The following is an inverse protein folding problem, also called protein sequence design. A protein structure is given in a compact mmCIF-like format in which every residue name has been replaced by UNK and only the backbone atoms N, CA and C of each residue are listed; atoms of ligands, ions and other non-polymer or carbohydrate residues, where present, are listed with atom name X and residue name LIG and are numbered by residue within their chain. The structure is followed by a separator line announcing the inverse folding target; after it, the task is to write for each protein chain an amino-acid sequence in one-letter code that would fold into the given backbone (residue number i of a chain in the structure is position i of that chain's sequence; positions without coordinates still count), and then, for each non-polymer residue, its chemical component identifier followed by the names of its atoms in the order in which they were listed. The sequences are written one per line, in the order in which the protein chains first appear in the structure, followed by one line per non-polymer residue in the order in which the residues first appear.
data_IF_392173244674
#
_entry.id   IF_392173244674
#
_cell.length_a   1.000
_cell.length_b   1.000
_cell.length_c   1.000
_cell.angle_alpha   90.00
_cell.angle_beta   90.00
_cell.angle_gamma   90.00
#
_symmetry.space_group_name_H-M   'P 1'
#
loop_
_entity.id
_entity.type
_entity.pdbx_description
1 polymer ?
#
# COMPACT_ATOMS: atom_id res chain seq x y z
N UNK A 1 9.25 20.07 20.34
CA UNK A 1 8.78 19.98 19.13
C UNK A 1 7.25 19.93 19.21
N UNK A 2 6.73 20.86 18.66
CA UNK A 2 5.08 21.23 18.11
C UNK A 2 5.30 19.99 17.46
N UNK A 3 4.24 19.02 16.91
CA UNK A 3 3.70 18.58 15.95
C UNK A 3 2.61 19.49 15.62
N UNK A 4 3.23 19.91 14.43
CA UNK A 4 2.25 20.98 13.70
C UNK A 4 1.39 19.96 13.03
N UNK A 5 -0.18 19.95 13.39
CA UNK A 5 -1.01 19.23 12.02
C UNK A 5 -1.43 19.75 10.62
N UNK A 6 -0.83 19.08 10.41
CA UNK A 6 -0.83 19.22 8.81
C UNK A 6 -2.82 19.10 7.84
N UNK A 7 -2.82 20.60 8.05
CA UNK A 7 -4.30 20.25 7.24
C UNK A 7 -4.58 19.11 5.95
N UNK A 8 -5.32 17.71 6.54
CA UNK A 8 -5.52 16.72 4.98
C UNK A 8 -5.92 17.36 3.64
N UNK A 9 -6.71 18.53 4.11
CA UNK A 9 -7.05 19.38 2.84
C UNK A 9 -6.53 19.71 1.86
N UNK A 10 -4.97 20.06 2.20
CA UNK A 10 -4.24 21.03 1.56
C UNK A 10 -2.46 20.24 1.98
N UNK A 11 -2.58 19.50 2.46
CA UNK A 11 -0.91 18.37 2.66
C UNK A 11 -0.55 18.23 0.80
N UNK A 12 -0.07 18.40 0.89
CA UNK A 12 0.84 17.76 -0.38
C UNK A 12 1.42 16.11 -0.70
N UNK A 13 1.48 15.55 -1.59
CA UNK A 13 2.10 14.08 -1.48
C UNK A 13 3.27 13.82 -0.70
N UNK A 14 4.17 15.09 -1.31
CA UNK A 14 5.93 14.81 -0.59
C UNK A 14 5.84 15.54 0.82
N UNK A 15 4.87 16.43 1.05
CA UNK A 15 4.95 16.50 2.54
C UNK A 15 4.98 15.32 3.46
N UNK A 16 3.83 14.62 2.98
CA UNK A 16 2.53 13.39 3.45
C UNK A 16 4.13 12.25 3.81
N UNK A 17 4.52 11.85 2.29
CA UNK A 17 5.80 10.85 2.07
C UNK A 17 6.93 11.40 3.42
N UNK A 18 7.63 12.54 3.16
CA UNK A 18 8.43 13.05 4.48
C UNK A 18 8.07 12.70 5.88
N UNK A 19 7.25 12.90 6.06
CA UNK A 19 6.54 12.89 7.34
C UNK A 19 6.65 11.07 7.69
N UNK A 20 6.41 10.54 6.95
CA UNK A 20 6.94 8.92 6.91
C UNK A 20 6.96 8.25 8.15
N UNK A 21 6.39 7.52 9.13
CA UNK A 21 6.91 7.24 10.11
C UNK A 21 7.29 5.46 9.95
N UNK A 22 8.73 5.37 9.42
CA UNK A 22 9.23 4.04 9.55
C UNK A 22 8.51 3.01 8.30
N UNK A 23 9.10 2.22 8.13
CA UNK A 23 8.92 1.43 6.51
C UNK A 23 7.97 0.15 6.42
N UNK A 24 7.78 -0.12 5.31
CA UNK A 24 6.46 -1.69 5.46
C UNK A 24 7.25 -1.99 4.10
N UNK A 25 6.93 -3.53 4.16
CA UNK A 25 6.38 -4.20 3.23
C UNK A 25 5.33 -4.30 2.33
N UNK A 26 5.15 -4.56 1.45
CA UNK A 26 3.54 -4.21 0.55
C UNK A 26 3.39 -5.91 0.08
N UNK A 27 2.48 -6.39 0.74
CA UNK A 27 2.08 -7.64 0.40
C UNK A 27 0.82 -8.05 -0.08
N UNK A 28 0.65 -9.19 -1.06
CA UNK A 28 -1.00 -9.68 -1.18
C UNK A 28 -0.88 -10.83 -0.69
N UNK A 29 -2.14 -11.43 0.19
CA UNK A 29 -2.73 -12.44 0.95
C UNK A 29 -3.65 -13.53 -0.29
N UNK A 30 -2.92 -14.59 -0.64
CA UNK A 30 -3.47 -15.67 -1.13
C UNK A 30 -4.40 -16.45 -0.43
N UNK A 31 -5.53 -16.86 -1.51
CA UNK A 31 -6.69 -17.62 -0.45
C UNK A 31 -6.15 -19.57 -1.52
N UNK A 32 -5.78 -18.81 -2.44
CA UNK A 32 -5.26 -20.40 -3.39
C UNK A 32 -4.34 -20.03 -4.41
N UNK A 33 -4.10 -20.97 -5.77
CA UNK A 33 -2.92 -20.42 -6.28
C UNK A 33 -3.32 -19.08 -7.59
N UNK A 34 -2.64 -18.21 -7.16
CA UNK A 34 -2.53 -17.19 -8.12
C UNK A 34 -4.01 -16.35 -7.67
N UNK A 35 -4.92 -16.43 -6.79
CA UNK A 35 -5.82 -15.37 -6.86
C UNK A 35 -5.92 -14.41 -5.64
N UNK A 36 -4.78 -13.76 -5.55
CA UNK A 36 -4.49 -12.82 -4.31
C UNK A 36 -6.27 -12.06 -3.84
N UNK A 37 -6.56 -11.80 -2.51
CA UNK A 37 -7.99 -11.65 -2.37
C UNK A 37 -7.69 -10.12 -1.79
N UNK A 38 -6.40 -9.76 -1.21
CA UNK A 38 -6.49 -8.81 -0.03
C UNK A 38 -4.89 -8.27 -0.44
N UNK A 39 -4.70 -6.83 -0.09
CA UNK A 39 -3.14 -6.27 -0.28
C UNK A 39 -3.34 -5.65 1.42
N UNK A 40 -2.36 -5.98 1.64
CA UNK A 40 -1.62 -5.22 3.09
C UNK A 40 -0.64 -4.90 3.09
N UNK A 41 -0.03 -3.80 4.26
CA UNK A 41 1.15 -3.08 4.46
C UNK A 41 1.84 -3.62 6.01
N UNK A 42 2.96 -4.18 6.34
CA UNK A 42 3.34 -4.38 7.39
C UNK A 42 4.71 -4.17 7.36
N UNK A 43 5.56 -3.89 8.89
CA UNK A 43 7.06 -4.47 9.01
C UNK A 43 7.83 -5.06 9.01
N UNK A 44 6.48 -6.39 9.20
CA UNK A 44 7.15 -8.38 9.22
C UNK A 44 5.78 -8.56 9.02
N UNK A 45 5.28 -8.73 7.85
CA UNK A 45 4.39 -9.52 7.14
C UNK A 45 3.86 -11.07 7.42
N UNK A 46 5.27 -11.66 6.83
CA UNK A 46 5.96 -13.14 7.68
C UNK A 46 5.66 -13.05 8.86
N UNK A 47 5.57 -12.56 10.00
CA UNK A 47 5.77 -13.11 11.67
C UNK A 47 4.25 -12.26 11.63
N UNK A 48 4.04 -11.33 11.21
CA UNK A 48 2.57 -10.87 11.27
C UNK A 48 1.77 -11.97 10.84
N UNK A 49 1.38 -12.59 9.73
CA UNK A 49 -0.18 -13.22 8.99
C UNK A 49 0.70 -14.74 8.36
N UNK A 50 1.75 -14.77 8.22
CA UNK A 50 2.12 -16.07 7.26
C UNK A 50 2.21 -17.12 8.68
N UNK A 51 3.49 -16.81 9.64
CA UNK A 51 3.59 -17.84 10.66
C UNK A 51 2.38 -18.18 11.64
N UNK A 52 1.75 -16.83 12.21
CA UNK A 52 0.72 -16.73 13.35
C UNK A 52 -0.46 -17.26 12.70
N UNK A 53 -1.16 -16.76 11.30
CA UNK A 53 -2.15 -17.74 11.07
C UNK A 53 -2.09 -18.35 9.61
N UNK A 54 -1.17 -18.43 9.38
CA UNK A 54 -0.72 -19.85 8.19
C UNK A 54 -1.42 -19.58 6.64
N UNK A 55 -1.29 -17.95 6.71
CA UNK A 55 -1.47 -17.35 5.36
C UNK A 55 -0.38 -17.56 4.49
N UNK A 56 -0.72 -17.64 2.44
CA UNK A 56 0.49 -17.41 1.84
C UNK A 56 0.76 -16.30 1.15
N UNK A 57 1.95 -15.58 1.44
CA UNK A 57 1.79 -14.27 0.96
C UNK A 57 2.94 -13.99 0.19
N UNK A 58 2.45 -13.03 -0.57
CA UNK A 58 3.56 -12.46 -2.44
C UNK A 58 3.75 -11.76 -1.97
N UNK A 59 5.27 -11.08 -1.47
CA UNK A 59 5.91 -10.27 -1.04
C UNK A 59 6.07 -8.78 -2.56
N UNK A 60 5.32 -8.22 -2.48
CA UNK A 60 5.75 -7.08 -3.79
C UNK A 60 6.74 -5.85 -3.72
N UNK A 61 7.02 -6.05 -2.39
CA UNK A 61 8.46 -5.91 -2.04
C UNK A 61 9.49 -6.28 -2.16
N UNK A 62 9.45 -7.73 -2.37
CA UNK A 62 11.00 -8.57 -2.19
C UNK A 62 11.82 -8.38 -2.96
N UNK A 63 11.60 -7.63 -4.16
CA UNK A 63 13.63 -7.04 -5.22
C UNK A 63 13.50 -5.77 -4.66
N UNK A 64 12.59 -4.74 -4.10
CA UNK A 64 12.72 -3.93 -4.16
C UNK A 64 13.07 -3.05 -2.49
N UNK A 65 13.17 -3.72 -1.76
CA UNK A 65 13.52 -3.63 -0.53
C UNK A 65 11.86 -2.95 0.52
N UNK A 66 11.65 -2.54 1.78
CA UNK A 66 11.03 -1.88 2.31
C UNK A 66 10.37 -0.59 1.82
N UNK A 67 9.20 -0.13 1.65
CA UNK A 67 8.80 1.37 1.37
C UNK A 67 8.71 2.31 2.42
N UNK A 68 8.53 3.40 2.35
CA UNK A 68 8.58 4.36 3.36
C UNK A 68 7.04 4.15 3.84
N UNK A 69 6.49 4.25 4.85
CA UNK A 69 5.05 3.38 5.36
C UNK A 69 4.16 4.21 4.51
N UNK A 70 4.19 6.00 3.64
CA UNK A 70 3.36 6.36 3.03
C UNK A 70 3.38 6.18 2.26
N UNK A 71 4.64 5.69 1.22
CA UNK A 71 4.43 4.88 -0.19
C UNK A 71 4.06 3.63 -0.46
N UNK A 72 4.25 3.03 0.98
CA UNK A 72 3.54 1.56 1.06
C UNK A 72 2.04 1.29 1.00
N UNK A 73 1.29 2.83 1.45
CA UNK A 73 0.07 3.17 1.80
C UNK A 73 -0.36 3.11 0.07
N UNK A 74 0.45 3.93 -0.51
CA UNK A 74 -0.02 4.51 -2.08
C UNK A 74 0.22 3.17 -2.82
N UNK A 75 0.57 2.56 -3.01
CA UNK A 75 0.89 1.01 -3.36
C UNK A 75 -0.69 0.55 -3.07
N UNK A 76 -0.57 0.39 -1.57
CA UNK A 76 -2.14 -0.44 -1.25
C UNK A 76 -2.86 0.13 -1.24
N UNK A 77 -3.25 1.73 -1.69
CA UNK A 77 -4.48 2.26 -2.20
C UNK A 77 -4.70 2.03 -3.69
N UNK A 78 -3.49 2.35 -4.25
CA UNK A 78 -3.35 1.73 -6.15
C UNK A 78 -4.23 0.55 -6.30
N UNK A 79 -4.20 -0.54 -5.90
CA UNK A 79 -4.19 -1.97 -6.14
C UNK A 79 -5.41 -1.66 -5.53
N UNK A 80 -5.92 -1.11 -4.12
CA UNK A 80 -7.27 -1.21 -3.61
C UNK A 80 -8.16 -0.88 -4.69
N UNK A 81 -7.98 0.11 -5.27
CA UNK A 81 -8.79 1.06 -6.62
C UNK A 81 -9.21 0.47 -7.72
N UNK A 82 -8.06 0.24 -7.91
CA UNK A 82 -8.02 -1.35 -9.63
C UNK A 82 -8.77 -2.38 -9.10
N UNK A 83 -8.81 -2.83 -7.63
CA UNK A 83 -9.61 -4.34 -7.71
C UNK A 83 -10.58 -4.12 -6.65
N UNK A 84 -10.96 -2.96 -6.67
CA UNK A 84 -12.84 -2.90 -5.63
C UNK A 84 -13.76 -3.55 -6.02
N UNK A 85 -13.93 -4.31 -4.92
CA UNK A 85 -15.17 -5.49 -5.29
C UNK A 85 -14.52 -6.89 -5.56
N UNK A 86 -13.47 -6.87 -5.86
CA UNK A 86 -12.38 -8.18 -5.78
C UNK A 86 -12.17 -8.60 -4.34
N UNK A 87 -10.98 -7.29 -4.63
CA UNK A 87 -10.39 -7.35 -2.96
C UNK A 87 -11.23 -7.60 -1.62
N UNK A 88 -11.32 -7.93 -0.45
CA UNK A 88 -11.71 -7.92 0.87
C UNK A 88 -11.36 -6.93 1.63
N UNK A 89 -10.28 -6.12 0.87
CA UNK A 89 -9.76 -4.69 1.52
C UNK A 89 -11.32 -4.04 1.15
N UNK A 90 -11.62 -3.81 2.45
CA UNK A 90 -12.74 -2.60 2.87
C UNK A 90 -12.71 -1.45 3.24
N UNK A 91 -11.76 -1.01 3.39
CA UNK A 91 -11.25 -0.01 4.01
C UNK A 91 -10.27 1.04 2.87
N UNK A 92 -9.89 1.85 2.66
CA UNK A 92 -9.46 2.69 1.96
C UNK A 92 -8.29 3.10 2.85
N UNK A 93 -6.47 2.93 2.60
CA UNK A 93 -5.41 2.91 2.87
C UNK A 93 -5.40 4.52 2.99
N UNK A 94 -5.88 5.30 2.09
CA UNK A 94 -6.06 6.94 2.27
C UNK A 94 -6.88 7.43 2.31
N UNK A 95 -7.59 8.34 2.59
CA UNK A 95 -8.79 8.51 2.32
C UNK A 95 -8.96 9.66 1.20
N UNK A 96 -10.06 9.14 0.51
CA UNK A 96 -10.11 9.67 -0.71
C UNK A 96 -10.55 10.96 -0.47
N UNK A 97 -10.94 12.11 0.72
CA UNK A 97 -11.13 13.26 0.54
C UNK A 97 -9.74 13.70 0.99
N UNK A 98 -8.74 13.83 0.68
CA UNK A 98 -7.19 13.91 1.02
C UNK A 98 -7.22 14.73 -0.31
N UNK A 99 -6.36 16.33 -0.21
CA UNK A 99 -6.00 16.96 -1.26
C UNK A 99 -4.70 16.00 -1.82
N UNK A 100 -3.72 14.81 -1.46
CA UNK A 100 -2.64 14.18 -1.85
C UNK A 100 -3.64 13.41 -2.85
N UNK A 101 -4.98 12.55 -2.12
CA UNK A 101 -5.41 11.25 -2.61
C UNK A 101 -4.49 11.04 -3.92
N UNK A 102 -5.10 12.03 -5.30
CA UNK A 102 -5.02 12.05 -6.71
C UNK A 102 -3.42 11.27 -6.92
N UNK A 103 -2.52 12.00 -6.15
CA UNK A 103 -0.85 12.08 -6.42
C UNK A 103 -0.76 10.67 -5.44
N UNK A 104 -1.21 10.84 -4.40
CA UNK A 104 -0.92 8.96 -4.29
C UNK A 104 -1.17 7.91 -4.80
N UNK A 105 -2.32 7.93 -5.22
CA UNK A 105 -2.64 6.82 -5.91
C UNK A 105 -2.03 6.54 -7.11
N UNK A 106 -1.81 7.82 -7.92
CA UNK A 106 -1.00 8.25 -9.17
C UNK A 106 0.14 7.36 -8.96
N UNK A 107 1.00 7.53 -8.01
CA UNK A 107 2.45 7.55 -7.54
C UNK A 107 2.67 5.88 -7.36
N UNK A 108 1.33 5.23 -6.30
CA UNK A 108 1.23 3.76 -6.04
C UNK A 108 0.72 3.34 -7.67
N UNK A 109 0.58 3.94 -8.62
CA UNK A 109 0.35 2.59 -9.93
C UNK A 109 1.53 2.62 -10.91
N UNK A 110 2.39 4.43 -10.80
CA UNK A 110 3.48 4.11 -11.67
C UNK A 110 4.42 3.19 -10.73
N UNK A 111 4.64 3.14 -9.43
CA UNK A 111 5.22 1.76 -8.75
C UNK A 111 5.14 0.63 -9.15
N UNK A 112 3.77 0.30 -9.09
CA UNK A 112 3.87 -1.06 -9.82
C UNK A 112 3.77 -1.28 -11.60
N UNK A 113 3.99 -0.37 -12.31
CA UNK A 113 4.73 -0.35 -13.69
C UNK A 113 5.85 -0.83 -13.37
N UNK A 114 6.75 0.25 -13.12
CA UNK A 114 8.17 0.42 -13.06
C UNK A 114 8.74 -0.76 -11.99
N UNK A 115 7.67 -1.80 -11.43
CA UNK A 115 8.67 -3.03 -10.80
C UNK A 115 8.39 -4.39 -11.34
N UNK A 116 7.18 -4.02 -12.55
CA UNK A 116 6.62 -5.35 -13.27
C UNK A 116 5.80 -6.18 -12.39
N UNK A 117 5.02 -5.11 -11.78
CA UNK A 117 3.81 -5.52 -11.36
C UNK A 117 2.44 -4.93 -11.83
N UNK A 118 2.50 -4.43 -13.35
CA UNK A 118 1.63 -3.41 -13.90
C UNK A 118 0.20 -4.37 -14.24
N UNK A 119 0.52 -5.76 -14.69
CA UNK A 119 -0.48 -6.56 -14.69
C UNK A 119 -1.46 -6.32 -13.54
N UNK A 120 -1.22 -6.18 -12.17
CA UNK A 120 -2.26 -6.54 -11.17
C UNK A 120 -2.93 -4.78 -10.85
N UNK A 121 -3.02 -4.29 -12.09
CA UNK A 121 -4.10 -2.54 -11.73
C UNK A 121 -5.13 -3.17 -13.00
N UNK A 122 -4.74 -4.12 -13.59
CA UNK A 122 -6.02 -4.26 -14.82
C UNK A 122 -7.35 -4.76 -14.95
#
# INVERSE_FOLDING_TARGET
MSCETTDPKTESFESWVARSRGEADVYLRNVGKNDPNYVGISKNPWQRYADSLGYKLDLLTNETGQLLRNEARSVEQAITDAKRGIFKNVENSIDPGRALYKDAVSWGRNWFMDNGWGHLLE
#
